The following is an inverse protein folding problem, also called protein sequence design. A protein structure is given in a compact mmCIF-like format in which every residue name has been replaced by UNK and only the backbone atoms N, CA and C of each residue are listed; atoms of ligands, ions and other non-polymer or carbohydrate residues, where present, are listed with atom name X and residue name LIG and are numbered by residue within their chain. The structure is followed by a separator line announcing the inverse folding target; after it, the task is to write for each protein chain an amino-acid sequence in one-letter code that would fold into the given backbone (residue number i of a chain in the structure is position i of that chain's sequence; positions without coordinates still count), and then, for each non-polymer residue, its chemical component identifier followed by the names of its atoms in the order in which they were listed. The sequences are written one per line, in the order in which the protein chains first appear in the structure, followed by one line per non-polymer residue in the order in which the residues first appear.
data_IF_412750702319
#
_entry.id   IF_412750702319
#
_cell.length_a   1.000
_cell.length_b   1.000
_cell.length_c   1.000
_cell.angle_alpha   90.00
_cell.angle_beta   90.00
_cell.angle_gamma   90.00
#
_symmetry.space_group_name_H-M   'P 1'
#
loop_
_entity.id
_entity.type
_entity.pdbx_description
1 polymer ?
#
# COMPACT_ATOMS: atom_id res chain seq x y z
N UNK A 1 -7.46 -8.65 -30.31
CA UNK A 1 -5.87 -8.69 -29.27
C UNK A 1 -6.66 -8.89 -27.77
N UNK A 2 -5.46 -10.32 -27.86
CA UNK A 2 -5.58 -10.43 -26.13
C UNK A 2 -4.94 -9.14 -25.24
N UNK A 3 -6.12 -8.64 -24.46
CA UNK A 3 -6.08 -7.05 -24.16
C UNK A 3 -5.39 -7.70 -22.78
N UNK A 4 -3.83 -7.26 -22.68
CA UNK A 4 -2.52 -7.84 -22.06
C UNK A 4 -3.57 -7.26 -20.29
N UNK A 5 -4.50 -8.14 -19.39
CA UNK A 5 -4.90 -7.63 -17.94
C UNK A 5 -3.43 -7.13 -17.22
N UNK A 6 -3.61 -6.10 -16.94
CA UNK A 6 -2.67 -5.44 -15.78
C UNK A 6 -3.02 -6.35 -14.70
N UNK A 7 -2.31 -7.08 -13.73
CA UNK A 7 -2.80 -7.37 -12.76
C UNK A 7 -2.10 -6.98 -11.69
N UNK A 8 -2.30 -6.63 -10.80
CA UNK A 8 -1.45 -6.23 -9.58
C UNK A 8 -1.44 -7.71 -8.53
N UNK A 9 -0.22 -7.79 -7.93
CA UNK A 9 0.35 -8.71 -7.20
C UNK A 9 1.02 -8.42 -5.74
N UNK A 10 0.44 -8.69 -4.28
CA UNK A 10 0.69 -8.56 -3.34
C UNK A 10 0.71 -9.54 -2.51
N UNK A 11 1.14 -9.36 -0.83
CA UNK A 11 1.59 -10.35 -0.56
C UNK A 11 -0.22 -10.87 0.28
N UNK A 12 -0.52 -11.43 0.96
CA UNK A 12 -1.34 -11.47 1.86
C UNK A 12 -1.26 -10.60 3.30
N UNK A 13 -0.08 -10.42 3.27
CA UNK A 13 0.25 -9.57 4.16
C UNK A 13 -0.23 -8.46 4.08
N UNK A 14 -0.40 -7.82 3.32
CA UNK A 14 -0.82 -5.99 2.75
C UNK A 14 -2.34 -6.21 2.32
N UNK A 15 -2.91 -7.21 3.01
CA UNK A 15 -4.55 -7.16 2.65
C UNK A 15 -5.12 -7.52 4.21
N UNK A 16 -6.28 -6.74 4.42
CA UNK A 16 -7.06 -6.80 5.76
C UNK A 16 -7.44 -8.25 5.78
N UNK A 17 -7.11 -8.87 6.69
CA UNK A 17 -7.60 -10.18 7.16
C UNK A 17 -9.14 -10.65 7.04
N UNK A 18 -9.87 -9.80 7.20
CA UNK A 18 -11.58 -10.08 6.81
C UNK A 18 -12.31 -8.87 6.31
N UNK A 19 -12.64 -9.33 5.24
CA UNK A 19 -13.92 -8.22 4.45
C UNK A 19 -14.69 -7.46 5.61
N UNK A 20 -14.76 -6.66 4.70
CA UNK A 20 -15.95 -5.50 5.88
C UNK A 20 -16.87 -4.96 4.77
N UNK A 21 -17.93 -4.58 4.67
CA UNK A 21 -18.93 -3.74 3.95
C UNK A 21 -18.51 -2.46 4.31
N UNK A 22 -18.78 -1.80 2.79
CA UNK A 22 -18.43 -0.31 2.48
C UNK A 22 -19.53 0.45 3.05
N UNK A 23 -19.14 1.55 3.59
CA UNK A 23 -20.22 2.44 3.97
C UNK A 23 -21.01 2.96 2.44
N UNK A 24 -19.99 3.64 1.47
CA UNK A 24 -20.92 3.87 0.67
C UNK A 24 -20.89 3.23 -0.88
N UNK A 25 -20.16 2.12 -0.81
CA UNK A 25 -20.09 1.31 -2.03
C UNK A 25 -21.09 0.59 -2.31
N UNK A 26 -22.09 0.00 -3.21
CA UNK A 26 -23.31 -0.70 -3.32
C UNK A 26 -23.26 -1.62 -4.41
N UNK A 27 -23.98 -3.05 -4.85
CA UNK A 27 -23.70 -3.73 -5.60
C UNK A 27 -24.83 -3.61 -6.69
N UNK A 28 -25.21 -4.18 -7.76
CA UNK A 28 -26.41 -4.12 -8.58
C UNK A 28 -28.00 -3.97 -7.99
N UNK A 29 -27.53 -4.84 -6.72
CA UNK A 29 -29.28 -4.65 -6.06
C UNK A 29 -28.99 -3.87 -4.91
N UNK A 30 -28.20 -2.89 -4.93
CA UNK A 30 -28.44 -1.71 -3.83
C UNK A 30 -27.73 -1.91 -2.24
N UNK A 31 -27.68 -3.63 -2.48
CA UNK A 31 -26.46 -4.30 -1.01
C UNK A 31 -25.31 -3.32 -1.15
N UNK A 32 -24.88 -3.29 0.40
CA UNK A 32 -23.06 -2.66 0.27
C UNK A 32 -22.36 -3.89 0.04
N UNK A 33 -21.33 -3.85 -0.60
CA UNK A 33 -19.92 -4.07 -1.23
C UNK A 33 -19.54 -4.97 -0.11
N UNK A 34 -18.86 -6.13 -0.09
CA UNK A 34 -17.55 -6.72 1.08
C UNK A 34 -16.65 -6.49 -0.03
N UNK A 35 -15.73 -5.33 0.74
CA UNK A 35 -14.21 -5.27 0.27
C UNK A 35 -13.20 -5.26 1.32
N UNK A 36 -11.71 -5.76 0.92
CA UNK A 36 -10.84 -5.90 1.72
C UNK A 36 -10.30 -4.55 1.36
N UNK A 37 -9.26 -4.08 1.98
CA UNK A 37 -8.19 -3.11 2.26
C UNK A 37 -7.02 -4.01 1.35
N UNK A 38 -6.46 -3.16 0.75
CA UNK A 38 -4.72 -4.22 -0.16
C UNK A 38 -4.40 -2.38 0.33
N UNK A 39 -3.11 -2.87 1.17
CA UNK A 39 -2.14 -1.97 1.14
C UNK A 39 -0.92 -1.67 0.08
N UNK A 40 -0.36 -0.75 -0.09
CA UNK A 40 0.36 -0.20 -1.05
C UNK A 40 1.69 -0.89 -0.26
N UNK A 41 2.57 -1.06 -1.57
CA UNK A 41 4.11 -1.34 -0.60
C UNK A 41 4.86 -0.49 -0.13
N UNK A 42 5.61 -0.97 1.34
CA UNK A 42 6.33 0.67 1.65
C UNK A 42 7.18 1.09 0.28
N UNK A 43 8.04 1.97 0.90
CA UNK A 43 8.73 2.93 0.35
C UNK A 43 10.25 2.01 -0.28
N UNK A 44 10.68 1.19 0.38
CA UNK A 44 11.24 0.49 0.18
C UNK A 44 11.49 -0.69 -0.94
N UNK A 45 9.89 -0.59 -1.51
CA UNK A 45 9.57 -1.50 -2.35
C UNK A 45 8.82 -1.45 -3.79
N UNK A 46 8.40 0.34 -3.53
CA UNK A 46 8.10 0.97 -4.61
C UNK A 46 8.82 1.92 -5.69
N UNK A 47 8.97 2.01 -6.83
CA UNK A 47 9.77 3.34 -7.35
C UNK A 47 10.16 4.23 -6.75
N UNK A 48 11.42 4.89 -6.26
CA UNK A 48 11.76 6.24 -5.79
C UNK A 48 10.90 7.35 -6.19
N UNK A 49 11.00 7.56 -7.20
CA UNK A 49 9.98 8.58 -7.93
C UNK A 49 8.83 8.28 -7.27
N UNK A 50 8.18 7.90 -6.81
CA UNK A 50 6.78 7.80 -6.35
C UNK A 50 6.59 8.83 -5.03
N UNK A 51 5.94 9.52 -5.72
CA UNK A 51 5.33 11.15 -5.28
C UNK A 51 3.77 11.26 -4.78
N UNK A 52 3.31 10.98 -3.36
CA UNK A 52 1.53 11.24 -3.76
C UNK A 52 1.31 13.15 -3.48
N UNK A 53 1.99 13.48 -3.19
CA UNK A 53 1.84 15.16 -2.86
C UNK A 53 1.13 15.23 -1.44
N UNK A 54 1.06 16.33 -1.68
CA UNK A 54 0.12 17.27 -0.61
C UNK A 54 -1.23 17.57 -1.08
N UNK A 55 -2.02 17.34 -0.60
CA UNK A 55 -3.64 16.93 -0.67
C UNK A 55 -4.23 18.54 -0.66
N UNK A 56 -5.44 18.84 -0.86
CA UNK A 56 -6.16 20.13 -0.98
C UNK A 56 -5.90 20.85 0.68
N UNK A 57 -6.07 19.55 1.38
CA UNK A 57 -6.17 20.40 3.27
C UNK A 57 -4.75 20.57 4.12
N UNK A 58 -3.34 20.56 2.75
CA UNK A 58 -2.29 20.80 3.30
C UNK A 58 -1.31 19.34 3.62
N UNK A 59 -2.34 18.29 3.89
CA UNK A 59 -2.12 16.49 4.36
C UNK A 59 -0.99 16.41 3.73
N UNK A 60 0.46 16.29 3.79
CA UNK A 60 1.32 15.14 2.86
C UNK A 60 1.14 13.74 3.31
N UNK A 61 0.72 13.19 1.95
CA UNK A 61 0.01 11.70 1.62
C UNK A 61 0.94 11.19 1.85
N UNK A 62 2.38 11.07 1.58
CA UNK A 62 3.82 10.61 1.81
C UNK A 62 3.73 9.78 3.20
N UNK A 63 3.02 10.06 4.26
CA UNK A 63 3.25 10.25 6.07
C UNK A 63 2.37 9.09 5.98
N UNK A 64 1.44 8.63 5.36
CA UNK A 64 0.09 8.52 5.15
C UNK A 64 -0.01 6.90 4.90
N UNK A 65 -0.29 5.99 5.71
CA UNK A 65 -0.44 4.78 4.93
C UNK A 65 -1.59 4.64 3.64
N UNK A 66 -1.10 4.27 2.82
CA UNK A 66 -1.82 4.69 1.59
C UNK A 66 -2.51 3.01 1.27
N UNK A 67 -3.84 2.87 0.69
CA UNK A 67 -4.50 1.49 0.39
C UNK A 67 -5.27 1.45 -0.87
N UNK A 68 -5.68 0.83 -1.36
CA UNK A 68 -7.22 0.51 -2.19
C UNK A 68 -8.17 -0.41 -1.49
N UNK A 69 -9.38 0.34 -1.46
CA UNK A 69 -10.51 -0.62 -1.46
C UNK A 69 -11.28 -1.84 -2.55
N UNK A 70 -10.71 -2.83 -2.73
CA UNK A 70 -11.51 -3.87 -3.25
C UNK A 70 -12.24 -4.73 -3.07
N UNK A 71 -12.99 -5.35 -4.30
CA UNK A 71 -14.39 -6.08 -3.63
C UNK A 71 -13.75 -7.72 -3.26
N UNK A 72 -13.87 -8.12 -2.28
CA UNK A 72 -13.68 -9.44 -1.61
C UNK A 72 -13.26 -10.59 -2.38
N UNK A 73 -14.30 -10.40 -3.51
CA UNK A 73 -14.39 -11.60 -4.53
C UNK A 73 -13.35 -11.08 -6.06
N UNK A 74 -13.21 -10.15 -5.60
CA UNK A 74 -11.92 -10.07 -6.80
C UNK A 74 -10.21 -10.40 -6.67
N UNK A 75 -10.54 -10.49 -5.48
CA UNK A 75 -9.03 -10.98 -4.51
C UNK A 75 -8.82 -12.55 -4.72
N UNK A 76 -7.87 -12.83 -5.97
CA UNK A 76 -7.28 -13.97 -6.15
C UNK A 76 -6.59 -14.54 -5.16
N UNK A 77 -6.20 -16.02 -5.05
CA UNK A 77 -4.88 -16.84 -4.27
C UNK A 77 -4.33 -17.06 -5.27
N UNK A 78 -2.88 -16.80 -5.11
CA UNK A 78 -2.14 -17.86 -6.19
C UNK A 78 -1.90 -19.55 -5.72
N UNK A 79 -1.71 -20.31 -6.96
CA UNK A 79 -2.41 -21.54 -6.62
C UNK A 79 -0.68 -22.36 -6.53
N UNK A 80 0.43 -21.44 -6.81
CA UNK A 80 1.93 -22.07 -6.28
C UNK A 80 2.26 -21.12 -4.89
N UNK A 81 1.97 -20.02 -4.83
CA UNK A 81 2.24 -19.29 -3.36
C UNK A 81 1.18 -18.75 -2.46
N UNK A 82 1.00 -19.73 -1.60
CA UNK A 82 -0.20 -18.92 -0.98
C UNK A 82 -0.28 -17.73 -0.02
N UNK A 83 1.19 -17.02 0.39
CA UNK A 83 1.68 -15.75 0.57
C UNK A 83 1.13 -14.78 -0.16
N UNK A 84 1.02 -15.31 -1.63
CA UNK A 84 0.56 -14.22 -2.59
C UNK A 84 -1.03 -14.26 -3.20
N UNK A 85 -1.30 -13.23 -3.71
CA UNK A 85 -2.84 -12.53 -3.74
C UNK A 85 -2.65 -11.23 -4.78
N UNK A 86 -3.34 -11.44 -5.72
CA UNK A 86 -3.30 -11.05 -7.38
C UNK A 86 -5.34 -10.34 -7.36
N UNK A 87 -5.42 -9.20 -8.25
CA UNK A 87 -6.20 -9.25 -9.24
C UNK A 87 -6.42 -8.83 -10.13
N UNK A 88 -7.15 -8.36 -11.31
CA UNK A 88 -6.90 -7.84 -12.79
C UNK A 88 -7.55 -6.66 -12.69
N UNK A 89 -6.81 -5.24 -12.93
CA UNK A 89 -7.32 -4.41 -13.27
C UNK A 89 -7.85 -4.07 -14.66
N UNK A 90 -9.12 -3.56 -13.92
CA UNK A 90 -10.80 -3.83 -15.17
C UNK A 90 -10.65 -2.37 -15.57
N UNK A 91 -10.66 -0.88 -14.76
CA UNK A 91 -10.59 -0.20 -14.78
C UNK A 91 -9.43 0.90 -15.21
N UNK A 92 -9.64 1.92 -16.11
CA UNK A 92 -8.77 2.61 -16.28
C UNK A 92 -7.99 3.51 -15.18
N UNK A 93 -8.54 3.75 -13.98
CA UNK A 93 -8.53 4.67 -13.69
C UNK A 93 -8.84 3.85 -11.45
N UNK A 94 -8.10 4.17 -10.59
CA UNK A 94 -8.46 4.10 -9.16
C UNK A 94 -7.53 4.92 -8.45
N UNK A 95 -8.25 5.44 -7.65
CA UNK A 95 -8.44 5.66 -6.58
C UNK A 95 -7.60 5.17 -4.97
N UNK A 96 -6.31 5.60 -4.90
CA UNK A 96 -5.52 5.22 -3.73
C UNK A 96 -6.20 6.02 -2.77
N UNK A 97 -6.49 5.68 -1.64
CA UNK A 97 -6.88 6.10 -0.66
C UNK A 97 -5.92 6.51 0.82
N UNK A 98 -5.54 6.72 2.14
CA UNK A 98 -4.79 7.43 2.65
C UNK A 98 -5.53 7.06 4.15
N UNK A 99 -4.85 6.99 5.62
CA UNK A 99 -5.78 6.91 6.51
C UNK A 99 -5.40 7.61 6.98
N UNK A 100 -6.30 8.50 7.68
CA UNK A 100 -6.08 9.82 8.30
C UNK A 100 -5.58 9.38 9.90
N UNK A 101 -4.80 10.30 10.11
CA UNK A 101 -4.80 10.09 12.28
C UNK A 101 -6.44 11.00 13.02
N UNK A 102 -6.33 10.45 14.18
CA UNK A 102 -7.51 10.25 14.89
C UNK A 102 -6.71 11.92 16.04
N UNK A 103 -8.00 13.07 15.81
CA UNK A 103 -7.66 14.21 16.34
C UNK A 103 -7.81 14.46 17.21
N UNK A 104 -7.54 15.05 18.25
CA UNK A 104 -7.61 15.22 19.57
C UNK A 104 -9.32 15.54 19.79
N UNK A 105 -10.17 16.00 19.43
CA UNK A 105 -11.48 16.25 19.34
C UNK A 105 -12.06 14.47 18.97
N UNK A 106 -11.29 13.80 18.51
CA UNK A 106 -11.99 12.15 18.19
C UNK A 106 -12.50 12.40 17.10
N UNK A 107 -12.04 13.46 16.26
CA UNK A 107 -12.29 13.40 14.74
C UNK A 107 -11.25 12.72 14.14
N UNK A 108 -11.50 11.73 12.69
CA UNK A 108 -10.66 11.60 11.73
C UNK A 108 -10.46 12.57 10.72
N UNK A 109 -9.05 13.10 10.64
CA UNK A 109 -8.56 13.62 8.92
C UNK A 109 -9.36 13.40 7.87
N UNK A 110 -9.33 13.88 7.00
CA UNK A 110 -10.53 13.65 5.99
C UNK A 110 -8.66 13.96 4.98
N UNK A 111 -8.46 12.97 4.41
CA UNK A 111 -7.93 12.98 3.01
C UNK A 111 -7.95 13.07 1.78
N UNK A 112 -8.14 13.36 1.00
CA UNK A 112 -8.03 13.31 -0.53
C UNK A 112 -7.20 12.36 -1.39
N UNK A 113 -7.94 11.54 -1.91
CA UNK A 113 -7.59 10.70 -2.56
C UNK A 113 -6.84 11.11 -3.47
N UNK A 114 -5.67 9.89 -4.31
CA UNK A 114 -5.06 10.53 -5.08
C UNK A 114 -5.61 9.35 -6.57
N UNK A 115 -5.97 9.93 -7.66
CA UNK A 115 -6.39 9.03 -8.58
C UNK A 115 -5.38 9.12 -9.48
N UNK A 116 -5.07 7.50 -9.78
CA UNK A 116 -3.81 6.96 -10.39
C UNK A 116 -4.48 6.03 -11.88
N UNK A 117 -3.31 5.97 -13.14
CA UNK A 117 -3.80 4.95 -13.95
C UNK A 117 -3.61 3.45 -13.48
N UNK A 118 -4.25 2.84 -14.29
CA UNK A 118 -4.28 1.21 -14.29
C UNK A 118 -2.48 0.93 -14.00
N UNK A 119 -2.02 1.85 -15.04
CA UNK A 119 -0.34 1.55 -15.51
C UNK A 119 0.33 1.50 -14.39
N UNK A 120 -0.04 3.29 -13.81
CA UNK A 120 1.09 3.27 -12.47
C UNK A 120 0.55 2.60 -11.36
N UNK A 121 -0.90 2.21 -10.82
CA UNK A 121 -0.64 1.15 -9.82
C UNK A 121 -0.22 -0.07 -10.25
N UNK A 122 -0.07 -0.45 -11.69
CA UNK A 122 0.80 -1.82 -11.62
C UNK A 122 1.89 -1.55 -11.51
N UNK A 123 2.53 -0.76 -11.92
CA UNK A 123 4.26 -0.37 -11.44
C UNK A 123 4.47 -0.28 -10.08
N UNK A 124 3.81 0.54 -9.17
CA UNK A 124 3.57 0.63 -8.02
C UNK A 124 3.77 -0.62 -7.27
N UNK A 125 2.92 -1.79 -7.40
CA UNK A 125 2.86 -2.61 -6.94
C UNK A 125 3.70 -4.06 -7.38
N UNK A 126 3.87 -3.95 -8.93
CA UNK A 126 4.85 -5.01 -9.22
C UNK A 126 6.35 -4.35 -9.44
N UNK A 127 6.89 -3.53 -9.27
CA UNK A 127 7.99 -2.66 -9.11
C UNK A 127 9.08 -3.63 -9.06
N UNK A 128 8.86 -4.01 -7.70
CA UNK A 128 9.50 -4.70 -6.97
C UNK A 128 10.08 -6.17 -7.40
N UNK A 129 8.91 -6.68 -7.71
CA UNK A 129 9.04 -7.85 -8.57
C UNK A 129 9.77 -8.03 -9.85
N UNK A 130 10.11 -7.30 -10.65
CA UNK A 130 10.71 -6.81 -11.69
C UNK A 130 12.64 -7.65 -11.51
N UNK A 131 13.26 -8.33 -12.51
CA UNK A 131 14.64 -8.97 -12.09
C UNK A 131 15.57 -7.28 -12.03
N UNK A 132 15.52 -6.50 -12.71
CA UNK A 132 16.25 -5.42 -12.88
C UNK A 132 16.10 -4.44 -11.48
N UNK A 133 14.75 -4.77 -10.70
CA UNK A 133 14.88 -3.94 -9.39
C UNK A 133 15.60 -4.54 -8.57
N UNK A 134 15.71 -5.70 -8.29
CA UNK A 134 15.94 -6.56 -7.00
C UNK A 134 17.57 -5.62 -6.27
N UNK A 135 18.36 -5.69 -7.16
CA UNK A 135 19.56 -4.66 -7.07
C UNK A 135 19.37 -3.18 -6.41
N UNK A 136 18.78 -2.55 -6.69
CA UNK A 136 18.16 -1.46 -5.79
C UNK A 136 17.53 -1.24 -4.72
N UNK A 137 16.53 -2.93 -4.88
CA UNK A 137 16.28 -3.25 -3.18
C UNK A 137 16.88 -3.67 -2.21
N UNK A 138 17.97 -4.79 -2.78
CA UNK A 138 18.62 -4.57 -1.93
C UNK A 138 19.65 -3.57 -0.92
N UNK A 139 20.24 -2.98 -2.04
CA UNK A 139 20.71 -1.75 -1.70
C UNK A 139 20.15 -0.57 -0.71
N UNK A 140 18.81 -0.86 -0.71
CA UNK A 140 18.14 0.14 0.26
C UNK A 140 17.64 -0.85 1.28
N UNK A 141 17.60 -1.81 1.69
CA UNK A 141 17.60 -2.90 2.48
C UNK A 141 18.78 -2.97 3.49
N UNK A 142 19.74 -3.26 2.55
CA UNK A 142 21.07 -2.59 3.65
C UNK A 142 21.24 -1.84 4.39
N UNK A 143 20.67 -0.55 3.27
CA UNK A 143 20.99 0.72 3.94
C UNK A 143 19.82 0.67 5.12
N UNK A 144 18.75 0.21 5.03
CA UNK A 144 18.07 0.37 6.28
C UNK A 144 18.38 -0.19 7.09
N UNK A 145 18.97 -1.71 7.20
CA UNK A 145 19.71 -2.36 8.27
C UNK A 145 20.53 -1.83 9.18
N UNK A 146 21.84 -0.95 8.39
CA UNK A 146 22.54 -0.32 9.43
C UNK A 146 22.38 0.61 9.59
N UNK A 147 21.11 1.73 9.39
CA UNK A 147 20.65 2.57 10.30
C UNK A 147 19.86 2.22 11.50
N UNK A 148 19.21 1.02 11.41
CA UNK A 148 18.48 0.42 12.36
C UNK A 148 19.69 -0.06 13.50
N UNK A 149 20.42 -0.57 13.11
CA UNK A 149 22.20 -1.08 14.08
C UNK A 149 22.38 0.07 14.86
N UNK A 150 22.95 1.22 14.13
CA UNK A 150 23.35 2.47 14.76
C UNK A 150 22.42 2.90 15.75
N UNK A 151 20.81 3.19 15.30
CA UNK A 151 19.94 3.63 16.46
C UNK A 151 19.39 2.99 17.56
N UNK A 152 20.02 1.34 17.23
CA UNK A 152 19.93 0.10 18.33
C UNK A 152 21.35 0.22 19.22
N UNK A 153 22.20 0.69 18.97
CA UNK A 153 23.96 0.31 19.33
C UNK A 153 24.14 2.14 20.02
N UNK A 154 23.54 3.04 19.79
CA UNK A 154 22.81 4.41 20.28
C UNK A 154 22.10 4.67 21.49
N UNK A 155 20.74 3.96 21.68
CA UNK A 155 20.11 3.58 22.30
C UNK A 155 20.64 2.84 23.29
N UNK A 156 21.51 2.06 23.40
CA UNK A 156 22.53 1.10 24.08
C UNK A 156 22.79 1.81 25.27
N UNK A 157 23.78 3.00 24.51
CA UNK A 157 24.99 3.61 25.26
C UNK A 157 23.83 4.91 25.93
N UNK A 158 23.31 5.06 25.48
CA UNK A 158 22.50 5.91 26.65
C UNK A 158 21.78 5.14 28.25
N UNK A 159 21.28 4.36 27.76
CA UNK A 159 20.70 3.43 29.03
C UNK A 159 22.17 2.85 29.82
N UNK A 160 22.91 3.12 29.45
CA UNK A 160 24.25 2.66 30.71
C UNK A 160 24.93 4.02 31.27
N UNK A 161 24.82 5.08 30.39
CA UNK A 161 25.52 6.70 30.87
C UNK A 161 24.07 6.96 32.12
N UNK A 162 22.90 6.67 31.92
CA UNK A 162 21.92 6.65 33.70
C UNK A 162 22.05 5.98 35.05
N UNK A 163 23.05 5.35 35.15
CA UNK A 163 23.10 4.52 36.46
C UNK A 163 24.74 4.94 37.24
#
# INVERSE_FOLDING_TARGET
MENNKLAIVFSSKQCSQKPSYHRTYKDREGKRLKMRIVMLPSELFRPASTDFGVDSHGINRNERLAYLNVPWDMIKHDKIDEKKRYFYLNRENYNIQFKGRIKEDGSEERIDCLNVTAEELENLFNWSRRKENKKVINERLEKARKFAEQRSSEAGKVKNRTR
#
